data_IF_204696140027
#
_entry.id   IF_204696140027
#
_cell.length_a   1.000
_cell.length_b   1.000
_cell.length_c   1.000
_cell.angle_alpha   90.00
_cell.angle_beta   90.00
_cell.angle_gamma   90.00
#
_symmetry.space_group_name_H-M   'P 1'
#
loop_
_entity.id
_entity.type
_entity.pdbx_description
1 polymer ?
#
# COMPACT_ATOMS: atom_id res chain seq x y z
N UNK A 1 32.32 -16.99 44.62
CA UNK A 1 31.91 -16.01 44.51
C UNK A 1 30.84 -15.71 43.46
N UNK A 2 29.75 -16.93 43.25
CA UNK A 2 28.23 -16.72 43.59
C UNK A 2 27.99 -15.42 42.84
N UNK A 3 27.31 -15.18 41.92
CA UNK A 3 26.00 -14.41 41.59
C UNK A 3 25.72 -14.21 40.35
N UNK A 4 24.80 -14.92 39.74
CA UNK A 4 24.13 -14.77 38.93
C UNK A 4 24.58 -13.72 37.31
N UNK A 5 24.38 -14.82 35.85
CA UNK A 5 23.85 -15.20 35.34
C UNK A 5 22.51 -13.99 35.32
N UNK A 6 22.62 -12.96 35.20
CA UNK A 6 21.94 -11.75 34.49
C UNK A 6 22.62 -10.63 33.86
N UNK A 7 22.59 -10.61 32.63
CA UNK A 7 22.90 -9.76 30.99
C UNK A 7 22.88 -10.56 30.64
N UNK A 8 21.26 -11.55 30.55
CA UNK A 8 20.74 -11.94 29.14
C UNK A 8 19.94 -10.88 28.90
N UNK A 9 19.93 -9.52 28.21
CA UNK A 9 19.25 -8.39 27.73
C UNK A 9 20.08 -7.33 27.05
N UNK A 10 20.69 -7.69 26.21
CA UNK A 10 21.50 -7.10 24.80
C UNK A 10 20.58 -7.36 23.95
N UNK A 11 19.36 -7.86 24.01
CA UNK A 11 18.40 -7.82 23.03
C UNK A 11 18.04 -6.15 23.07
N UNK A 12 19.25 -5.23 22.55
CA UNK A 12 18.70 -3.98 22.22
C UNK A 12 17.76 -4.20 20.80
N UNK A 13 16.48 -4.32 20.97
CA UNK A 13 15.76 -4.24 19.90
C UNK A 13 15.70 -2.55 19.83
N UNK A 14 16.21 -1.81 19.99
CA UNK A 14 16.13 -0.52 19.23
C UNK A 14 16.16 -0.11 17.73
N UNK A 15 15.69 -1.60 17.12
CA UNK A 15 15.21 -1.25 16.11
C UNK A 15 14.06 -0.24 16.19
N UNK A 16 14.30 1.06 16.56
CA UNK A 16 13.10 2.35 16.91
C UNK A 16 12.47 2.26 15.26
N UNK A 17 11.96 1.48 14.38
CA UNK A 17 10.73 2.05 13.40
C UNK A 17 10.78 3.29 13.52
N UNK A 18 11.46 4.45 13.19
CA UNK A 18 11.30 5.81 12.40
C UNK A 18 9.93 5.28 11.88
N UNK A 19 9.14 4.87 11.95
CA UNK A 19 7.93 5.10 11.34
C UNK A 19 7.74 6.48 11.67
N UNK A 20 7.71 7.77 10.63
CA UNK A 20 7.20 8.79 10.23
C UNK A 20 5.67 8.50 10.45
N UNK A 21 5.32 8.90 11.81
CA UNK A 21 3.74 8.46 11.47
C UNK A 21 3.55 10.04 10.93
N UNK A 22 3.11 10.18 9.36
CA UNK A 22 2.41 10.81 8.58
C UNK A 22 1.30 10.82 9.32
N UNK A 23 0.74 11.66 9.83
CA UNK A 23 -0.38 12.08 10.42
C UNK A 23 -1.88 11.39 9.28
N UNK A 24 -2.73 10.45 9.78
CA UNK A 24 -3.50 9.97 9.34
C UNK A 24 -4.05 10.70 7.98
N UNK A 25 -3.63 10.77 6.82
CA UNK A 25 -3.54 11.92 5.91
C UNK A 25 -2.92 11.10 4.74
N UNK A 26 -3.81 10.69 3.98
CA UNK A 26 -3.65 10.04 2.40
C UNK A 26 -2.12 9.31 2.68
N UNK A 27 -1.99 8.05 1.95
CA UNK A 27 -1.00 7.19 1.62
C UNK A 27 -1.03 6.98 -0.32
N UNK A 28 -0.06 6.71 -0.55
CA UNK A 28 -0.35 6.17 -1.69
C UNK A 28 0.75 5.18 -2.40
N UNK A 29 0.47 4.68 -3.10
CA UNK A 29 1.81 3.46 -4.02
C UNK A 29 1.23 3.70 -5.69
N UNK A 30 2.54 3.08 -6.44
CA UNK A 30 2.10 2.44 -7.46
C UNK A 30 2.13 0.86 -7.71
N UNK A 31 1.29 0.14 -8.71
CA UNK A 31 1.77 -1.13 -8.57
C UNK A 31 0.83 -1.43 -10.00
N UNK A 32 1.39 -2.20 -10.25
CA UNK A 32 1.19 -3.10 -11.78
C UNK A 32 -0.08 -4.32 -11.40
N UNK A 33 -1.33 -4.13 -12.52
CA UNK A 33 -2.42 -4.51 -12.56
C UNK A 33 -2.03 -6.05 -12.61
N UNK A 34 -2.52 -7.38 -12.11
CA UNK A 34 -2.02 -8.46 -12.50
C UNK A 34 -3.78 -9.35 -12.57
N UNK A 35 -4.35 -9.19 -12.16
CA UNK A 35 -6.24 -9.41 -12.79
C UNK A 35 -7.29 -8.32 -12.50
N UNK A 36 -7.58 -8.41 -13.37
CA UNK A 36 -8.90 -8.21 -13.05
C UNK A 36 -10.89 -8.41 -12.64
N UNK A 37 -11.19 -7.88 -11.39
CA UNK A 37 -12.51 -8.89 -11.27
C UNK A 37 -13.14 -8.04 -10.91
N UNK A 38 -14.58 -8.41 -10.57
CA UNK A 38 -15.48 -7.64 -10.33
C UNK A 38 -15.35 -7.18 -9.29
N UNK A 39 -15.16 -5.38 -8.62
CA UNK A 39 -15.18 -4.41 -7.47
C UNK A 39 -13.78 -4.63 -6.96
N UNK A 40 -12.93 -5.65 -7.33
CA UNK A 40 -11.48 -5.52 -7.06
C UNK A 40 -10.50 -5.51 -8.07
N UNK A 41 -9.09 -4.87 -7.79
CA UNK A 41 -8.34 -5.84 -8.88
C UNK A 41 -7.15 -6.51 -7.94
N UNK A 42 -6.49 -7.41 -8.49
CA UNK A 42 -5.13 -7.72 -8.07
C UNK A 42 -3.93 -7.53 -8.39
N UNK A 43 -3.28 -6.78 -7.68
CA UNK A 43 -2.12 -5.81 -7.70
C UNK A 43 -0.58 -6.47 -6.72
N UNK A 44 0.63 -6.02 -7.97
CA UNK A 44 1.66 -5.93 -7.51
C UNK A 44 2.40 -4.79 -7.56
N UNK A 45 2.77 -4.64 -5.79
CA UNK A 45 3.33 -2.91 -5.85
C UNK A 45 4.88 -2.83 -6.61
N UNK A 46 4.51 -1.83 -7.33
CA UNK A 46 5.88 -0.89 -7.59
C UNK A 46 6.68 -0.31 -6.83
N UNK A 47 6.07 0.98 -6.46
CA UNK A 47 6.48 1.91 -5.65
C UNK A 47 5.67 2.03 -4.36
N UNK A 48 6.11 2.17 -3.21
CA UNK A 48 5.69 1.79 -1.93
C UNK A 48 5.43 3.26 -1.69
N UNK A 49 6.23 4.26 -2.34
CA UNK A 49 6.09 5.92 -1.50
C UNK A 49 5.83 6.30 0.25
N UNK A 50 4.72 6.28 0.20
CA UNK A 50 4.53 6.72 1.90
C UNK A 50 3.48 6.15 2.42
N UNK A 51 3.18 4.77 1.52
CA UNK A 51 2.12 3.59 2.09
C UNK A 51 2.29 2.68 2.91
N UNK A 52 3.41 2.43 3.13
CA UNK A 52 3.85 1.49 3.97
C UNK A 52 3.93 -0.13 3.08
N UNK A 53 3.83 -0.24 2.08
CA UNK A 53 3.69 -1.51 1.25
C UNK A 53 4.69 -2.13 0.62
N UNK A 54 5.53 -2.79 1.00
CA UNK A 54 6.42 -3.40 0.41
C UNK A 54 6.52 -3.72 -1.10
N UNK A 55 7.20 -3.04 -1.94
CA UNK A 55 7.57 -3.60 -3.14
C UNK A 55 7.74 -5.09 -3.52
N UNK A 56 7.00 -5.28 -4.69
CA UNK A 56 6.72 -6.97 -4.91
C UNK A 56 5.36 -7.50 -4.08
N UNK A 57 4.69 -6.75 -3.05
CA UNK A 57 3.97 -7.39 -2.25
C UNK A 57 2.50 -7.55 -3.46
N UNK A 58 1.73 -8.47 -3.12
CA UNK A 58 0.60 -8.47 -3.70
C UNK A 58 -0.67 -9.14 -2.99
N UNK A 59 -1.70 -7.97 -3.76
CA UNK A 59 -2.85 -7.79 -2.85
C UNK A 59 -3.76 -7.52 -3.66
N UNK A 60 -5.14 -7.68 -2.73
CA UNK A 60 -6.60 -7.11 -3.78
C UNK A 60 -6.96 -5.52 -3.39
N UNK A 61 -7.28 -5.14 -4.38
CA UNK A 61 -7.25 -3.61 -4.00
C UNK A 61 -9.29 -3.31 -4.41
N UNK A 62 -9.68 -2.56 -3.30
CA UNK A 62 -11.02 -2.41 -4.42
C UNK A 62 -10.99 -1.55 -5.39
N UNK A 63 -12.29 -1.89 -6.22
CA UNK A 63 -12.07 -0.80 -7.43
C UNK A 63 -13.91 0.65 -7.19
N UNK A 64 -14.38 0.32 -5.51
CA UNK A 64 -15.47 0.85 -4.75
C UNK A 64 -14.28 2.06 -4.26
N UNK A 65 -14.09 3.30 -4.85
CA UNK A 65 -13.56 4.49 -4.63
C UNK A 65 -13.87 5.51 -3.90
N UNK A 66 -13.47 6.56 -3.08
CA UNK A 66 -14.72 7.54 -2.73
C UNK A 66 -14.56 8.63 -3.88
N UNK A 67 -13.66 8.47 -5.04
CA UNK A 67 -13.60 9.73 -6.05
C UNK A 67 -15.08 9.91 -6.88
N UNK A 68 -15.58 10.88 -6.95
CA UNK A 68 -16.87 11.14 -7.89
C UNK A 68 -16.79 10.46 -9.11
N UNK A 69 -15.58 10.88 -9.56
CA UNK A 69 -15.51 9.62 -10.81
C UNK A 69 -15.01 8.54 -11.47
N UNK A 70 -15.22 7.87 -10.16
CA UNK A 70 -15.14 6.48 -9.73
C UNK A 70 -13.38 5.78 -10.32
N UNK A 71 -13.47 4.95 -10.41
CA UNK A 71 -12.27 4.24 -11.28
C UNK A 71 -12.63 4.15 -12.25
N UNK A 72 -11.09 4.29 -12.96
CA UNK A 72 -11.02 3.98 -14.62
C UNK A 72 -11.10 2.85 -15.34
N UNK A 73 -11.18 2.57 -16.42
CA UNK A 73 -11.18 1.59 -17.02
C UNK A 73 -9.70 1.01 -17.17
N UNK A 74 -9.54 -0.48 -15.96
CA UNK A 74 -8.55 -1.11 -15.85
C UNK A 74 -8.48 -2.62 -16.94
N UNK A 75 -7.47 -2.57 -17.03
CA UNK A 75 -6.52 -3.85 -17.77
C UNK A 75 -5.74 -4.34 -16.85
N UNK A 76 -5.39 -5.65 -17.85
CA UNK A 76 -4.27 -6.43 -17.07
C UNK A 76 -3.34 -5.86 -17.74
N UNK A 77 -2.02 -5.79 -16.74
CA UNK A 77 -0.37 -5.08 -17.07
C UNK A 77 -0.37 -3.65 -17.17
N UNK A 78 -1.76 -2.75 -16.53
CA UNK A 78 -1.78 -1.45 -16.58
C UNK A 78 -1.06 -1.20 -15.42
N UNK A 79 -0.11 0.08 -15.55
CA UNK A 79 0.01 0.89 -14.44
C UNK A 79 -0.87 1.61 -13.79
N UNK A 80 -0.87 1.72 -11.77
CA UNK A 80 -2.14 2.29 -11.60
C UNK A 80 -1.08 3.40 -10.12
N UNK A 81 -1.61 4.19 -9.83
CA UNK A 81 -1.76 4.70 -8.45
C UNK A 81 -3.11 4.38 -7.88
N UNK A 82 -2.59 4.32 -6.71
CA UNK A 82 -4.14 3.86 -5.55
C UNK A 82 -3.26 4.28 -4.86
N UNK A 83 -4.51 5.75 -4.10
CA UNK A 83 -5.19 6.66 -2.89
C UNK A 83 -5.36 6.29 -2.29
N UNK A 84 -4.78 6.26 -0.81
CA UNK A 84 -6.23 5.51 0.45
C UNK A 84 -5.53 6.52 1.30
N UNK A 85 -6.39 5.98 2.73
CA UNK A 85 -6.19 6.74 4.17
C UNK A 85 -5.23 6.36 4.96
N UNK A 86 -4.43 5.56 4.45
CA UNK A 86 -3.28 5.08 4.71
C UNK A 86 -3.35 4.00 6.19
N UNK A 87 -4.67 3.29 5.90
CA UNK A 87 -4.75 2.20 7.04
C UNK A 87 -4.86 1.23 6.24
N UNK A 88 -3.98 0.01 6.63
CA UNK A 88 -3.23 -0.91 6.30
C UNK A 88 -4.35 -2.36 7.48
N UNK A 89 -5.09 -3.19 7.72
CA UNK A 89 -5.63 -3.83 8.00
C UNK A 89 -4.79 -4.95 8.46
N UNK A 90 -4.48 -5.81 9.60
CA UNK A 90 -3.66 -6.55 10.11
C UNK A 90 -4.43 -8.07 9.43
N UNK A 91 -4.43 -8.44 7.93
CA UNK A 91 -5.14 -9.52 7.55
C UNK A 91 -3.97 -10.25 6.41
N UNK A 92 -4.21 -11.38 6.22
CA UNK A 92 -3.20 -12.05 5.27
C UNK A 92 -4.83 -12.63 4.10
N UNK A 93 -4.85 -12.25 2.97
CA UNK A 93 -3.65 -11.03 2.04
C UNK A 93 -3.81 -10.11 3.08
N UNK A 94 -3.44 -8.75 2.45
CA UNK A 94 -3.32 -7.41 2.82
C UNK A 94 -4.47 -6.82 2.62
N UNK A 95 -5.28 -5.90 3.32
CA UNK A 95 -6.40 -5.25 2.81
C UNK A 95 -6.36 -3.55 3.43
N UNK A 96 -6.92 -2.95 2.67
CA UNK A 96 -6.41 -1.23 2.56
C UNK A 96 -7.51 -1.13 3.18
N UNK A 97 -7.67 -0.13 4.03
CA UNK A 97 -9.05 0.80 4.30
C UNK A 97 -9.61 1.83 3.43
N UNK A 98 -9.92 3.08 3.10
CA UNK A 98 -10.76 3.58 2.63
C UNK A 98 -9.70 3.91 1.39
N UNK A 99 -10.01 3.43 0.36
CA UNK A 99 -9.97 4.26 -1.23
C UNK A 99 -10.23 5.05 -1.88
N UNK A 100 -9.28 6.18 -1.78
CA UNK A 100 -9.62 7.56 -2.26
C UNK A 100 -10.05 7.97 -3.69
N UNK A 101 -9.02 7.04 -4.44
CA UNK A 101 -8.83 7.00 -5.76
C UNK A 101 -7.95 6.03 -6.20
N UNK A 102 -7.96 5.53 -7.44
CA UNK A 102 -7.23 4.70 -8.57
C UNK A 102 -7.04 5.86 -9.82
N UNK A 103 -6.00 5.75 -10.51
CA UNK A 103 -5.23 6.81 -11.91
C UNK A 103 -4.96 5.52 -12.30
N UNK A 104 -5.01 5.54 -13.80
CA UNK A 104 -3.80 4.91 -14.68
C UNK A 104 -2.33 5.80 -14.79
N UNK A 105 -1.69 5.24 -15.27
CA UNK A 105 -0.07 5.95 -14.99
C UNK A 105 0.49 6.10 -16.61
N UNK A 106 1.07 6.59 -17.41
CA UNK A 106 1.58 6.94 -18.46
C UNK A 106 3.00 6.21 -18.54
N UNK A 107 3.22 6.23 -19.29
CA UNK A 107 4.65 5.70 -19.79
C UNK A 107 6.02 6.22 -18.72
N UNK A 108 6.07 7.83 -18.26
CA UNK A 108 6.85 8.38 -17.31
C UNK A 108 6.68 7.85 -15.82
N UNK A 109 5.11 7.41 -14.97
CA UNK A 109 4.98 7.44 -14.21
C UNK A 109 3.71 8.80 -13.75
N UNK A 110 3.35 9.33 -15.02
CA UNK A 110 2.70 10.17 -14.31
C UNK A 110 1.16 9.76 -14.52
N UNK A 111 0.31 10.51 -13.96
CA UNK A 111 -1.47 10.61 -13.07
C UNK A 111 -1.47 10.83 -14.53
N UNK A 112 -2.71 10.02 -15.13
CA UNK A 112 -3.46 10.37 -16.17
C UNK A 112 -4.86 10.81 -15.38
N UNK A 113 -5.42 11.68 -15.43
CA UNK A 113 -6.62 12.22 -14.90
C UNK A 113 -7.88 11.49 -15.21
N UNK A 114 -8.73 10.66 -14.10
CA UNK A 114 -9.92 10.12 -14.74
C UNK A 114 -10.76 11.40 -15.05
N UNK A 115 -11.60 11.06 -16.69
CA UNK A 115 -12.47 11.71 -17.74
C UNK A 115 -13.60 11.90 -16.75
#
# INVERSE_FOLDING_TARGET
>A
MKKFLSILLIFVYVITLSGCKNEAGQAYFNAKVLEVNKGFVNVKCLEEFNSGIPVDEEFSVTTDVVASKGTPEIKVDDNIRVVFNGEIMESYPLQLGTVYAIYLLDENGDVIPND
#
